data_IF_014856844016
#
_entry.id   IF_014856844016
#
_cell.length_a   1.000
_cell.length_b   1.000
_cell.length_c   1.000
_cell.angle_alpha   90.00
_cell.angle_beta   90.00
_cell.angle_gamma   90.00
#
_symmetry.space_group_name_H-M   'P 1'
#
loop_
_entity.id
_entity.type
_entity.pdbx_description
1 polymer ?
#
# COMPACT_ATOMS: atom_id res chain seq x y z
N UNK A 1 8.28 -30.07 -14.11
CA UNK A 1 7.21 -30.09 -15.08
C UNK A 1 7.42 -28.44 -16.34
N UNK A 2 7.01 -28.26 -17.06
CA UNK A 2 6.76 -27.47 -18.39
C UNK A 2 6.69 -26.13 -18.15
N UNK A 3 7.27 -25.03 -17.89
CA UNK A 3 6.59 -23.86 -18.05
C UNK A 3 6.14 -22.62 -18.87
N UNK A 4 5.31 -22.05 -19.15
CA UNK A 4 4.72 -21.97 -20.33
C UNK A 4 4.14 -20.16 -19.84
N UNK A 5 4.81 -19.33 -20.80
CA UNK A 5 4.88 -17.91 -21.30
C UNK A 5 3.04 -17.49 -21.03
N UNK A 6 2.59 -16.64 -20.53
CA UNK A 6 0.96 -16.30 -20.18
C UNK A 6 1.21 -15.23 -21.53
N UNK A 7 0.06 -15.08 -22.00
CA UNK A 7 0.08 -14.32 -23.60
C UNK A 7 -1.36 -13.33 -23.76
N UNK A 8 -2.14 -13.87 -22.56
CA UNK A 8 -3.49 -13.42 -22.95
C UNK A 8 -3.39 -11.64 -21.99
N UNK A 9 -3.03 -10.77 -22.48
CA UNK A 9 -2.88 -9.55 -22.27
C UNK A 9 -4.46 -9.25 -21.41
N UNK A 10 -4.30 -8.44 -20.51
CA UNK A 10 -4.98 -7.78 -19.28
C UNK A 10 -5.97 -6.89 -20.14
N UNK A 11 -7.60 -6.93 -20.12
CA UNK A 11 -8.17 -5.81 -20.56
C UNK A 11 -8.17 -4.87 -19.80
N UNK A 12 -7.65 -3.58 -19.76
CA UNK A 12 -7.57 -2.54 -18.69
C UNK A 12 -8.58 -2.04 -18.74
N UNK A 13 -10.14 -1.97 -19.31
CA UNK A 13 -11.32 -1.63 -19.01
C UNK A 13 -11.82 -1.35 -17.75
N UNK A 14 -11.45 -2.13 -16.88
CA UNK A 14 -11.49 -2.33 -15.59
C UNK A 14 -10.53 -2.38 -14.69
N UNK A 15 -8.75 -1.95 -14.74
CA UNK A 15 -8.11 -2.05 -14.43
C UNK A 15 -7.61 -3.30 -13.96
N UNK A 16 -6.06 -3.58 -13.31
CA UNK A 16 -5.67 -4.73 -12.55
C UNK A 16 -5.87 -5.03 -11.22
N UNK A 17 -6.24 -5.99 -10.82
CA UNK A 17 -6.28 -5.69 -9.30
C UNK A 17 -4.60 -6.17 -8.31
N UNK A 18 -4.27 -5.98 -7.80
CA UNK A 18 -3.19 -6.39 -7.49
C UNK A 18 -3.31 -6.36 -5.37
N UNK A 19 -3.45 -7.88 -4.74
CA UNK A 19 -3.49 -7.98 -3.63
C UNK A 19 -2.05 -8.33 -2.89
N UNK A 20 -2.24 -7.73 -2.20
CA UNK A 20 -0.49 -8.12 -0.99
C UNK A 20 -1.10 -8.77 0.67
N UNK A 21 -0.97 -9.87 0.72
CA UNK A 21 -1.36 -10.33 1.98
C UNK A 21 -0.35 -10.84 2.33
N UNK A 22 -0.04 -10.26 3.85
CA UNK A 22 0.65 -10.63 4.86
C UNK A 22 0.27 -11.77 5.87
N UNK A 23 0.49 -12.46 6.71
CA UNK A 23 -0.01 -12.94 7.97
C UNK A 23 0.49 -12.64 9.29
N UNK A 24 -0.31 -11.92 9.80
CA UNK A 24 0.06 -11.33 11.54
C UNK A 24 -0.97 -12.33 12.40
N UNK A 25 -0.11 -13.29 13.50
CA UNK A 25 -1.10 -13.55 14.43
C UNK A 25 -1.16 -12.73 15.87
N UNK A 26 -2.20 -12.48 15.70
CA UNK A 26 -2.47 -10.91 16.80
C UNK A 26 -2.82 -11.23 17.76
N UNK A 27 -2.55 -11.04 19.46
CA UNK A 27 -3.00 -12.02 20.70
C UNK A 27 -2.82 -10.89 21.28
N UNK A 28 -4.07 -10.65 21.23
CA UNK A 28 -5.25 -9.42 22.28
C UNK A 28 -5.28 -9.89 23.79
N UNK A 29 -5.19 -8.96 24.63
CA UNK A 29 -5.69 -8.99 25.59
C UNK A 29 -6.94 -8.43 26.05
N UNK A 30 -7.77 -8.29 27.66
CA UNK A 30 -8.44 -8.18 27.66
C UNK A 30 -8.32 -6.28 27.86
N UNK A 31 -7.17 -5.90 28.35
CA UNK A 31 -6.89 -4.44 28.55
C UNK A 31 -6.57 -4.10 26.99
N UNK A 32 -6.71 -4.58 25.64
CA UNK A 32 -6.07 -4.39 24.45
C UNK A 32 -4.60 -4.39 23.75
N UNK A 33 -4.18 -4.80 25.24
CA UNK A 33 -2.41 -5.16 24.75
C UNK A 33 -2.66 -6.02 23.61
N UNK A 34 -1.40 -5.68 22.96
CA UNK A 34 -0.91 -6.88 21.42
C UNK A 34 0.25 -7.32 21.87
N UNK A 35 -0.12 -8.45 21.12
CA UNK A 35 1.55 -9.10 21.09
C UNK A 35 1.52 -10.02 19.37
N UNK A 36 2.27 -9.19 18.41
CA UNK A 36 2.08 -8.89 17.03
C UNK A 36 3.17 -9.97 16.10
N UNK A 37 2.72 -11.02 15.64
CA UNK A 37 3.48 -12.31 15.34
C UNK A 37 3.77 -12.67 13.99
N UNK A 38 4.32 -12.31 13.13
CA UNK A 38 4.64 -11.95 11.46
C UNK A 38 4.56 -13.49 11.01
N UNK A 39 3.76 -13.80 10.62
CA UNK A 39 3.96 -15.63 10.27
C UNK A 39 4.61 -15.50 8.46
N UNK A 40 4.87 -14.80 8.29
CA UNK A 40 5.64 -14.83 6.58
C UNK A 40 6.05 -14.29 6.40
N UNK A 41 7.63 -14.63 5.82
CA UNK A 41 8.74 -13.97 5.35
C UNK A 41 8.40 -12.79 4.25
N UNK A 42 7.64 -13.13 3.30
CA UNK A 42 6.93 -11.39 1.99
C UNK A 42 5.26 -12.29 2.37
N UNK A 43 4.64 -11.01 1.64
CA UNK A 43 2.95 -11.17 1.04
C UNK A 43 2.80 -12.30 0.00
N UNK A 44 1.89 -13.05 -0.12
CA UNK A 44 1.37 -13.78 -0.94
C UNK A 44 0.96 -12.39 -1.97
N UNK A 45 0.85 -12.60 -3.18
CA UNK A 45 0.83 -11.54 -4.20
C UNK A 45 -0.30 -12.07 -5.25
N UNK A 46 -1.39 -11.64 -5.12
CA UNK A 46 -1.92 -11.85 -6.23
C UNK A 46 -2.41 -10.93 -6.86
N UNK A 47 -2.93 -11.62 -8.39
CA UNK A 47 -3.65 -10.15 -9.21
C UNK A 47 -4.40 -11.05 -10.52
N UNK A 48 -5.85 -10.24 -10.07
CA UNK A 48 -6.80 -10.14 -10.85
C UNK A 48 -7.06 -9.34 -11.93
N UNK A 49 -7.41 -9.62 -12.76
CA UNK A 49 -8.05 -8.98 -14.13
C UNK A 49 -9.04 -9.49 -15.17
N UNK A 50 -9.63 -8.97 -16.29
CA UNK A 50 -10.00 -9.28 -17.29
C UNK A 50 -9.26 -9.58 -18.33
N UNK A 51 -9.72 -10.39 -19.41
CA UNK A 51 -8.70 -10.70 -20.72
C UNK A 51 -10.47 -10.50 -21.77
N UNK A 52 -9.53 -10.30 -23.14
CA UNK A 52 -10.55 -10.45 -24.11
C UNK A 52 -9.79 -10.50 -25.37
N UNK A 53 -9.79 -11.46 -25.92
CA UNK A 53 -9.51 -11.99 -26.77
C UNK A 53 -10.01 -12.95 -28.01
N UNK A 54 -9.78 -12.92 -29.77
CA UNK A 54 -10.39 -13.14 -30.73
C UNK A 54 -9.21 -13.80 -31.33
N UNK A 55 -10.00 -14.60 -32.97
CA UNK A 55 -9.18 -14.73 -33.66
C UNK A 55 -8.37 -16.36 -33.25
N UNK A 56 -7.38 -16.45 -33.81
CA UNK A 56 -6.42 -17.62 -33.63
C UNK A 56 -5.71 -17.54 -31.88
N UNK A 57 -5.87 -16.13 -31.61
CA UNK A 57 -5.19 -15.93 -30.16
C UNK A 57 -6.09 -16.82 -29.12
N UNK A 58 -7.50 -16.49 -29.40
CA UNK A 58 -8.37 -17.05 -28.72
C UNK A 58 -8.08 -18.94 -28.63
N UNK A 59 -7.94 -19.59 -30.11
CA UNK A 59 -7.73 -20.97 -29.89
C UNK A 59 -6.68 -21.19 -29.35
N UNK A 60 -5.44 -20.48 -29.67
CA UNK A 60 -4.58 -20.96 -28.56
C UNK A 60 -4.26 -20.66 -27.26
N UNK A 61 -5.06 -19.87 -26.87
CA UNK A 61 -5.02 -19.93 -25.12
C UNK A 61 -5.96 -21.21 -24.57
N UNK A 62 -7.39 -21.44 -25.34
CA UNK A 62 -8.43 -22.26 -25.17
C UNK A 62 -7.01 -23.97 -24.95
N UNK A 63 -6.76 -23.86 -25.98
CA UNK A 63 -5.28 -25.26 -26.16
C UNK A 63 -4.59 -24.99 -24.92
N UNK A 64 -4.13 -23.94 -24.63
CA UNK A 64 -2.85 -23.64 -23.65
C UNK A 64 -3.96 -24.31 -22.15
N UNK A 65 -4.89 -23.34 -21.77
CA UNK A 65 -5.58 -23.40 -20.91
C UNK A 65 -6.17 -25.19 -20.66
N UNK A 66 -6.58 -25.71 -21.37
CA UNK A 66 -7.19 -27.17 -21.53
C UNK A 66 -5.87 -28.23 -21.09
N UNK A 67 -4.82 -27.62 -21.37
CA UNK A 67 -3.31 -29.19 -21.72
C UNK A 67 -2.73 -28.52 -20.39
N UNK A 68 -2.54 -26.89 -20.15
CA UNK A 68 -1.47 -26.96 -18.89
C UNK A 68 -2.01 -25.67 -17.55
N UNK A 69 -3.44 -25.37 -17.96
CA UNK A 69 -4.31 -24.81 -16.15
C UNK A 69 -3.75 -24.80 -15.52
N UNK A 70 -3.49 -26.24 -15.07
CA UNK A 70 -3.04 -26.72 -13.71
C UNK A 70 -1.36 -26.27 -13.06
N UNK A 71 -0.49 -25.69 -14.40
CA UNK A 71 0.66 -26.25 -14.31
C UNK A 71 1.30 -24.42 -13.88
N UNK A 72 2.20 -24.03 -13.42
CA UNK A 72 3.09 -23.13 -12.80
C UNK A 72 3.48 -22.43 -14.72
N UNK A 73 2.86 -20.49 -14.26
CA UNK A 73 3.04 -20.18 -16.06
C UNK A 73 3.77 -18.86 -15.63
N UNK A 74 4.92 -18.40 -16.57
CA UNK A 74 5.60 -17.39 -16.68
C UNK A 74 4.60 -16.18 -16.64
N UNK A 75 4.04 -15.28 -15.68
CA UNK A 75 3.60 -14.48 -15.81
C UNK A 75 3.81 -12.84 -15.87
N UNK A 76 3.76 -11.89 -16.73
CA UNK A 76 4.44 -10.84 -16.80
C UNK A 76 3.64 -9.83 -16.07
N UNK A 77 4.22 -9.32 -15.25
CA UNK A 77 4.22 -8.81 -14.16
C UNK A 77 3.36 -7.39 -14.99
N UNK A 78 1.90 -7.09 -16.15
CA UNK A 78 1.37 -6.07 -16.69
C UNK A 78 1.75 -4.61 -16.20
N UNK A 79 1.78 -4.87 -14.64
CA UNK A 79 1.47 -3.24 -14.00
C UNK A 79 2.86 -2.88 -13.78
N UNK A 80 4.01 -3.36 -14.10
CA UNK A 80 5.28 -3.22 -14.15
C UNK A 80 6.28 -3.01 -15.59
N UNK A 81 5.09 -2.44 -16.47
CA UNK A 81 6.10 -2.10 -17.98
C UNK A 81 7.20 -1.46 -17.99
N UNK A 82 7.63 -1.19 -18.78
CA UNK A 82 8.86 -0.08 -18.51
C UNK A 82 9.20 -0.41 -20.86
N UNK A 83 9.50 0.75 -20.81
CA UNK A 83 9.93 0.87 -22.62
C UNK A 83 11.93 0.80 -22.65
N UNK A 84 11.75 -0.05 -24.01
CA UNK A 84 13.17 0.14 -24.60
C UNK A 84 13.30 1.21 -24.74
N UNK A 85 14.66 1.98 -24.22
CA UNK A 85 14.87 3.29 -24.54
C UNK A 85 15.62 3.40 -25.79
N UNK A 86 16.54 2.70 -26.21
CA UNK A 86 17.16 2.42 -27.27
C UNK A 86 17.03 0.83 -28.37
N UNK A 87 17.31 1.11 -29.54
CA UNK A 87 17.53 -0.11 -30.55
C UNK A 87 18.48 -1.04 -29.80
N UNK A 88 17.75 -2.25 -29.89
CA UNK A 88 18.86 -3.42 -28.97
C UNK A 88 18.85 -4.22 -30.67
N UNK A 89 20.25 -4.89 -30.73
CA UNK A 89 20.14 -5.59 -32.12
C UNK A 89 20.80 -6.96 -31.23
N UNK A 90 20.37 -8.11 -32.53
CA UNK A 90 20.64 -8.98 -32.33
C UNK A 90 21.85 -9.34 -31.51
N UNK A 91 22.40 -10.12 -30.29
CA UNK A 91 23.61 -10.91 -30.01
C UNK A 91 23.63 -9.62 -28.94
N UNK A 92 22.78 -8.68 -28.51
CA UNK A 92 23.20 -8.00 -27.35
C UNK A 92 22.42 -8.55 -26.27
N UNK A 93 23.35 -7.71 -24.74
CA UNK A 93 22.92 -9.10 -23.66
C UNK A 93 22.44 -7.77 -22.61
N UNK A 94 22.42 -6.49 -23.04
CA UNK A 94 21.91 -5.34 -22.65
C UNK A 94 20.62 -4.58 -22.66
N UNK A 95 19.37 -4.54 -21.74
CA UNK A 95 18.60 -3.58 -22.33
C UNK A 95 18.57 -2.39 -21.48
N UNK A 96 18.33 -1.44 -22.26
CA UNK A 96 18.59 -0.29 -21.83
C UNK A 96 16.72 0.26 -21.22
N UNK A 97 16.37 0.62 -20.13
CA UNK A 97 15.08 0.98 -19.79
C UNK A 97 15.31 1.18 -18.43
N UNK A 98 14.51 1.80 -17.71
CA UNK A 98 14.62 2.16 -16.26
C UNK A 98 14.01 1.27 -15.53
N UNK A 99 14.51 0.55 -14.60
CA UNK A 99 13.93 -0.54 -13.54
C UNK A 99 13.70 0.38 -12.20
N UNK A 100 13.21 1.52 -12.00
CA UNK A 100 12.94 2.29 -10.75
C UNK A 100 11.80 1.51 -10.33
N UNK A 101 11.35 1.52 -9.55
CA UNK A 101 9.89 0.53 -8.94
C UNK A 101 9.16 -0.55 -9.49
N UNK A 102 10.20 -0.97 -10.40
CA UNK A 102 9.41 -2.35 -10.79
C UNK A 102 9.95 -3.81 -10.36
N UNK A 103 9.01 -4.89 -10.58
CA UNK A 103 9.41 -5.90 -9.82
C UNK A 103 10.28 -6.80 -10.89
N UNK A 104 11.70 -6.17 -11.41
CA UNK A 104 12.87 -7.22 -11.87
C UNK A 104 13.69 -7.92 -10.94
N UNK A 105 13.31 -8.83 -11.03
CA UNK A 105 14.59 -9.87 -9.70
C UNK A 105 15.35 -10.65 -10.77
N UNK A 106 16.49 -10.47 -10.21
CA UNK A 106 17.99 -11.08 -10.71
C UNK A 106 17.53 -12.96 -11.04
N UNK A 107 17.89 -13.65 -12.13
CA UNK A 107 17.56 -15.02 -11.90
C UNK A 107 16.19 -15.58 -12.56
N UNK A 108 15.21 -14.12 -12.24
CA UNK A 108 14.02 -14.41 -13.38
C UNK A 108 13.88 -14.30 -14.53
N UNK A 109 13.12 -14.43 -14.84
CA UNK A 109 12.86 -13.44 -16.40
C UNK A 109 12.62 -12.48 -16.68
N UNK A 110 12.44 -12.19 -17.98
CA UNK A 110 11.96 -10.58 -18.31
C UNK A 110 11.68 -11.38 -19.58
N UNK A 111 10.57 -10.65 -20.03
CA UNK A 111 9.36 -10.53 -21.14
C UNK A 111 9.62 -9.35 -21.86
N UNK A 112 10.57 -9.30 -23.55
CA UNK A 112 10.32 -8.04 -24.16
C UNK A 112 9.62 -8.43 -25.13
N UNK A 113 8.43 -7.00 -25.89
CA UNK A 113 7.58 -7.99 -26.83
C UNK A 113 7.64 -6.38 -27.74
N UNK A 114 7.91 -6.71 -28.75
CA UNK A 114 7.66 -5.61 -29.75
C UNK A 114 6.47 -5.96 -30.58
N UNK A 115 5.53 -4.74 -30.69
CA UNK A 115 4.41 -4.90 -31.28
C UNK A 115 4.80 -3.59 -32.46
N UNK A 116 5.90 -3.01 -33.05
CA UNK A 116 6.38 -2.05 -33.27
C UNK A 116 6.27 -2.50 -35.25
N UNK A 117 5.77 -1.73 -35.55
CA UNK A 117 5.34 -1.70 -37.43
C UNK A 117 4.67 -3.31 -37.57
N UNK A 118 3.93 -3.78 -36.56
CA UNK A 118 3.06 -4.58 -36.68
C UNK A 118 3.76 -6.31 -36.69
N UNK A 119 5.14 -6.17 -36.41
CA UNK A 119 6.03 -7.45 -36.66
C UNK A 119 6.16 -7.65 -34.87
N UNK A 120 5.05 -8.57 -34.38
CA UNK A 120 5.15 -8.93 -33.80
C UNK A 120 6.33 -9.90 -32.90
N UNK A 121 6.99 -9.55 -32.31
CA UNK A 121 8.64 -10.42 -32.00
C UNK A 121 8.12 -10.30 -30.14
N UNK A 122 8.59 -11.65 -29.38
CA UNK A 122 8.07 -11.79 -28.59
C UNK A 122 9.75 -12.68 -28.25
N UNK A 123 10.43 -12.25 -27.10
CA UNK A 123 11.49 -13.16 -26.27
C UNK A 123 11.29 -12.99 -25.22
N UNK A 124 11.29 -14.19 -24.28
CA UNK A 124 11.50 -14.57 -22.53
C UNK A 124 12.90 -14.62 -22.43
N UNK A 125 13.95 -14.11 -21.78
CA UNK A 125 15.16 -14.06 -21.47
C UNK A 125 15.39 -13.88 -20.09
N UNK A 126 16.37 -14.17 -19.40
CA UNK A 126 16.75 -14.39 -18.41
C UNK A 126 17.81 -12.82 -17.63
N UNK A 127 17.06 -12.53 -16.10
CA UNK A 127 18.06 -11.24 -15.88
C UNK A 127 19.25 -11.54 -14.76
N UNK A 128 20.47 -11.38 -15.55
CA UNK A 128 21.59 -11.44 -14.74
C UNK A 128 22.24 -10.90 -13.91
N UNK A 129 21.94 -9.21 -14.13
CA UNK A 129 22.14 -8.07 -13.16
C UNK A 129 20.63 -7.08 -13.57
N UNK A 130 20.60 -6.06 -12.29
CA UNK A 130 19.71 -4.87 -12.48
C UNK A 130 20.71 -3.85 -12.23
N UNK A 131 20.34 -2.67 -12.78
CA UNK A 131 21.03 -1.56 -12.75
C UNK A 131 19.56 -0.48 -12.62
N UNK A 132 19.87 0.99 -12.13
CA UNK A 132 18.42 1.75 -12.29
C UNK A 132 18.19 2.13 -13.68
N UNK A 133 19.01 1.85 -15.18
CA UNK A 133 18.30 2.69 -16.03
C UNK A 133 18.77 1.55 -17.69
N UNK A 134 19.35 -0.09 -16.85
CA UNK A 134 19.30 -1.19 -17.61
C UNK A 134 19.04 -2.64 -16.76
N UNK A 135 18.85 -3.58 -17.49
CA UNK A 135 18.70 -4.90 -17.44
C UNK A 135 20.12 -5.72 -18.40
N UNK A 136 20.84 -6.00 -17.44
CA UNK A 136 22.15 -7.23 -18.38
C UNK A 136 21.47 -8.68 -18.42
N UNK A 137 21.40 -9.24 -19.38
CA UNK A 137 20.89 -10.60 -19.44
C UNK A 137 21.79 -11.68 -19.89
N UNK A 138 21.74 -12.69 -18.97
CA UNK A 138 22.24 -14.28 -19.15
C UNK A 138 22.75 -14.47 -20.60
N UNK A 139 21.94 -14.72 -21.38
CA UNK A 139 21.97 -14.85 -22.96
C UNK A 139 21.81 -14.00 -23.54
N UNK A 140 21.94 -13.79 -24.86
CA UNK A 140 21.98 -12.51 -25.83
C UNK A 140 20.75 -12.53 -26.52
N UNK A 141 19.90 -11.72 -26.79
CA UNK A 141 18.53 -11.57 -27.52
C UNK A 141 18.94 -11.69 -28.88
N UNK A 142 17.91 -12.53 -29.19
CA UNK A 142 18.56 -13.59 -30.94
C UNK A 142 17.64 -12.87 -32.24
N UNK A 143 16.75 -11.69 -32.05
CA UNK A 143 16.38 -10.78 -32.37
C UNK A 143 16.45 -9.29 -32.28
N UNK A 144 16.27 -8.38 -33.25
CA UNK A 144 16.43 -7.33 -33.03
C UNK A 144 15.40 -6.66 -32.62
N UNK A 145 15.20 -5.53 -31.33
CA UNK A 145 13.83 -4.91 -30.99
C UNK A 145 14.31 -3.49 -31.10
N UNK A 146 13.45 -2.47 -31.52
CA UNK A 146 13.72 -0.92 -31.60
C UNK A 146 13.33 -0.42 -30.29
N UNK A 147 13.58 0.90 -30.16
CA UNK A 147 13.42 1.31 -28.69
C UNK A 147 12.04 1.85 -28.72
N UNK A 148 11.17 1.96 -27.71
CA UNK A 148 9.33 1.77 -27.70
C UNK A 148 8.82 0.12 -27.11
N UNK A 149 9.87 -0.85 -26.98
CA UNK A 149 9.38 -2.02 -27.43
C UNK A 149 8.99 -2.38 -25.78
N UNK A 150 8.35 -2.94 -25.54
CA UNK A 150 7.82 -3.30 -23.63
C UNK A 150 8.49 -3.97 -23.38
N UNK A 151 8.71 -4.13 -22.00
CA UNK A 151 9.69 -4.95 -21.53
C UNK A 151 8.38 -5.35 -20.15
N UNK A 152 8.62 -6.30 -19.42
CA UNK A 152 7.77 -6.76 -18.61
C UNK A 152 9.05 -7.93 -17.38
N UNK A 153 8.41 -7.54 -16.33
CA UNK A 153 9.19 -8.38 -15.55
C UNK A 153 8.36 -9.35 -15.51
N UNK A 154 8.72 -10.94 -15.04
CA UNK A 154 8.28 -12.18 -15.36
C UNK A 154 8.33 -13.01 -13.80
N UNK A 155 7.11 -13.02 -13.63
CA UNK A 155 6.89 -13.85 -12.23
C UNK A 155 6.45 -15.42 -12.58
N UNK A 156 6.58 -16.34 -11.53
CA UNK A 156 5.81 -17.59 -11.29
C UNK A 156 4.94 -17.32 -11.26
N UNK A 157 3.16 -17.96 -11.76
CA UNK A 157 2.30 -17.62 -11.06
C UNK A 157 1.56 -19.28 -11.09
N UNK A 158 0.31 -19.46 -10.36
CA UNK A 158 -0.16 -20.81 -10.61
C UNK A 158 -2.18 -19.71 -11.14
N UNK A 159 -2.98 -20.35 -11.54
CA UNK A 159 -4.59 -19.79 -11.66
C UNK A 159 -4.82 -20.26 -10.42
N UNK A 160 -5.56 -19.65 -9.76
CA UNK A 160 -6.28 -19.84 -8.23
C UNK A 160 -7.09 -20.62 -8.45
N UNK A 161 -8.17 -20.60 -9.65
CA UNK A 161 -9.02 -21.19 -9.96
C UNK A 161 -8.95 -21.19 -11.17
N UNK A 162 -9.72 -22.31 -12.03
CA UNK A 162 -9.96 -22.09 -13.11
C UNK A 162 -11.03 -21.36 -13.70
N UNK A 163 -10.51 -20.59 -14.67
CA UNK A 163 -11.21 -19.26 -15.15
C UNK A 163 -12.72 -19.74 -15.89
N UNK A 164 -13.86 -19.34 -15.70
CA UNK A 164 -14.79 -19.29 -16.39
C UNK A 164 -14.55 -18.93 -17.55
N UNK A 165 -14.79 -19.38 -19.16
CA UNK A 165 -14.68 -18.81 -20.29
C UNK A 165 -16.50 -18.17 -20.60
N UNK A 166 -16.44 -16.95 -21.13
CA UNK A 166 -17.37 -16.32 -21.80
C UNK A 166 -17.42 -16.37 -22.97
N UNK A 167 -17.96 -16.77 -23.92
CA UNK A 167 -18.23 -16.90 -25.11
C UNK A 167 -19.09 -15.71 -25.57
N UNK A 168 -18.61 -14.60 -26.70
CA UNK A 168 -20.06 -13.74 -27.31
C UNK A 168 -20.34 -14.07 -28.69
N UNK A 169 -19.38 -14.97 -29.23
CA UNK A 169 -19.66 -15.29 -30.49
C UNK A 169 -19.13 -16.97 -30.65
N UNK A 170 -18.45 -17.15 -32.26
CA UNK A 170 -17.66 -18.26 -32.22
C UNK A 170 -15.91 -17.55 -32.33
N UNK A 171 -16.32 -16.16 -31.98
CA UNK A 171 -14.43 -16.21 -32.39
C UNK A 171 -13.72 -15.44 -31.19
N UNK A 172 -15.13 -14.71 -30.26
CA UNK A 172 -14.54 -13.82 -29.34
C UNK A 172 -15.03 -13.91 -27.68
N UNK A 173 -13.80 -13.99 -26.94
CA UNK A 173 -13.72 -14.43 -25.99
C UNK A 173 -13.21 -13.65 -24.76
N UNK A 174 -14.07 -13.93 -23.01
CA UNK A 174 -13.81 -13.04 -22.29
C UNK A 174 -13.54 -13.80 -21.30
N UNK A 175 -12.72 -13.73 -20.34
CA UNK A 175 -12.65 -14.59 -18.89
C UNK A 175 -12.08 -13.52 -17.63
N UNK A 176 -12.06 -13.89 -16.43
CA UNK A 176 -11.66 -13.01 -15.29
C UNK A 176 -10.43 -14.02 -14.83
N UNK A 177 -9.58 -13.73 -15.02
CA UNK A 177 -8.18 -14.51 -14.60
C UNK A 177 -7.54 -13.94 -13.24
N UNK A 178 -7.53 -14.71 -12.37
CA UNK A 178 -6.76 -15.22 -10.64
C UNK A 178 -5.57 -16.06 -11.14
N UNK A 179 -4.21 -14.65 -10.64
CA UNK A 179 -3.13 -15.99 -10.58
C UNK A 179 -2.46 -15.06 -9.18
N UNK A 180 -1.88 -16.26 -8.51
CA UNK A 180 -1.05 -16.45 -7.42
C UNK A 180 0.19 -16.48 -7.72
N UNK A 181 0.97 -15.49 -7.34
CA UNK A 181 2.43 -16.12 -7.20
C UNK A 181 3.28 -16.88 -6.46
N UNK A 182 4.22 -17.92 -6.90
CA UNK A 182 4.73 -18.79 -6.61
C UNK A 182 5.77 -18.67 -5.72
N UNK A 183 6.27 -17.71 -5.85
CA UNK A 183 8.16 -17.31 -5.72
C UNK A 183 7.98 -16.57 -4.31
N UNK A 184 8.57 -16.01 -3.77
CA UNK A 184 9.05 -15.17 -2.53
C UNK A 184 9.28 -13.92 -3.01
N UNK A 185 7.75 -12.87 -3.06
CA UNK A 185 7.89 -11.60 -3.27
C UNK A 185 8.86 -10.50 -2.06
N UNK A 186 9.84 -10.69 -2.26
CA UNK A 186 10.76 -9.96 -2.00
C UNK A 186 10.59 -8.13 -2.22
N UNK A 187 10.34 -6.87 -1.30
CA UNK A 187 10.54 -5.63 -1.81
C UNK A 187 11.22 -5.07 -1.04
N UNK A 188 11.80 -3.91 -1.01
CA UNK A 188 12.50 -2.95 -0.29
C UNK A 188 11.70 -2.59 0.68
N UNK A 189 12.25 -2.63 2.44
CA UNK A 189 11.15 -2.20 3.29
C UNK A 189 11.86 -0.98 3.92
N UNK A 190 12.84 0.06 2.59
CA UNK A 190 13.21 0.97 3.60
C UNK A 190 12.63 2.61 3.19
N UNK A 191 11.95 3.05 4.75
CA UNK A 191 11.13 3.90 4.59
C UNK A 191 12.26 5.27 5.27
N UNK A 192 13.13 4.99 5.01
CA UNK A 192 13.80 6.71 5.33
C UNK A 192 13.55 7.40 5.03
N UNK A 193 12.85 7.94 4.13
CA UNK A 193 12.06 9.24 3.34
C UNK A 193 11.17 9.06 4.61
N UNK A 194 10.24 8.91 5.25
CA UNK A 194 9.21 8.95 6.66
C UNK A 194 10.10 9.81 7.65
N UNK A 195 9.67 10.50 8.26
CA UNK A 195 9.95 11.47 9.59
C UNK A 195 9.47 10.52 10.20
N UNK A 196 10.49 10.53 11.55
CA UNK A 196 10.66 9.95 13.16
C UNK A 196 10.34 10.26 14.52
N UNK A 197 8.89 9.89 14.49
CA UNK A 197 8.56 10.72 15.83
C UNK A 197 8.55 9.69 17.19
N UNK A 198 9.13 9.68 18.26
CA UNK A 198 9.54 8.93 19.52
C UNK A 198 9.64 7.59 18.85
N UNK A 199 10.52 7.54 17.91
CA UNK A 199 11.29 6.11 17.55
C UNK A 199 10.39 5.34 16.72
N UNK A 200 8.99 5.59 16.51
CA UNK A 200 8.25 5.11 15.60
C UNK A 200 7.94 6.56 14.07
N UNK A 201 8.31 6.05 12.83
CA UNK A 201 8.05 6.65 11.51
C UNK A 201 6.54 7.04 11.70
N UNK A 202 6.62 8.18 10.85
CA UNK A 202 5.06 8.90 10.59
C UNK A 202 4.42 8.82 9.53
N UNK A 203 3.00 8.68 9.03
CA UNK A 203 2.81 8.77 7.54
C UNK A 203 2.61 9.96 7.48
N UNK A 204 3.69 10.35 7.06
CA UNK A 204 3.30 12.19 5.94
C UNK A 204 2.97 11.61 4.43
N UNK A 205 2.56 10.70 3.97
CA UNK A 205 1.47 10.57 2.77
C UNK A 205 0.34 10.45 3.00
N UNK A 206 -0.37 11.91 2.71
CA UNK A 206 -1.53 12.14 3.14
C UNK A 206 -2.55 11.59 2.35
N UNK A 207 -3.80 11.38 3.00
CA UNK A 207 -4.73 10.61 1.64
C UNK A 207 -5.58 11.70 0.71
N UNK A 208 -6.06 11.33 -0.18
CA UNK A 208 -6.79 11.76 -0.83
C UNK A 208 -7.87 12.20 -0.41
N UNK A 209 -8.34 13.20 -0.60
CA UNK A 209 -9.92 13.98 -0.35
C UNK A 209 -11.24 13.94 -1.21
N UNK A 210 -10.80 13.56 -2.44
CA UNK A 210 -11.61 13.43 -3.37
C UNK A 210 -13.44 12.62 -3.00
N UNK A 211 -12.83 11.57 -2.21
CA UNK A 211 -14.21 11.17 -1.37
C UNK A 211 -14.04 11.22 0.02
N UNK A 212 -15.16 11.10 1.09
CA UNK A 212 -15.12 11.07 2.20
C UNK A 212 -14.49 10.22 2.94
N UNK A 213 -13.42 10.54 3.86
CA UNK A 213 -12.42 10.11 4.72
C UNK A 213 -13.68 9.45 6.03
N UNK A 214 -13.48 8.25 6.16
CA UNK A 214 -14.17 7.62 7.29
C UNK A 214 -13.13 6.90 8.47
N UNK A 215 -13.58 8.03 10.20
CA UNK A 215 -13.08 7.47 11.45
C UNK A 215 -13.91 7.07 12.29
N UNK A 216 -13.89 6.16 12.83
CA UNK A 216 -14.21 5.72 13.88
C UNK A 216 -13.82 5.56 15.26
N UNK A 217 -14.30 5.22 16.39
CA UNK A 217 -13.85 4.52 17.67
C UNK A 217 -14.26 3.88 18.01
N UNK A 218 -13.41 2.80 18.11
CA UNK A 218 -14.09 1.21 18.62
C UNK A 218 -13.59 1.03 20.30
N UNK A 219 -14.45 0.30 20.87
CA UNK A 219 -14.40 0.03 22.33
C UNK A 219 -14.72 -1.10 22.82
N UNK A 220 -13.51 -2.43 23.37
CA UNK A 220 -13.92 -3.65 23.72
C UNK A 220 -15.11 -3.87 24.92
N UNK A 221 -16.31 -4.00 24.24
CA UNK A 221 -17.35 -4.01 25.35
C UNK A 221 -18.18 -5.34 25.44
N UNK A 222 -17.64 -5.59 26.87
CA UNK A 222 -18.21 -6.96 26.97
C UNK A 222 -20.13 -6.55 27.23
N UNK A 223 -21.30 -6.94 27.10
CA UNK A 223 -22.21 -7.02 27.54
C UNK A 223 -22.93 -8.23 28.11
N UNK A 224 -23.22 -8.53 29.25
CA UNK A 224 -23.48 -9.38 30.20
C UNK A 224 -25.37 -9.19 29.89
N UNK A 225 -26.05 -9.91 29.16
CA UNK A 225 -27.80 -9.85 29.63
C UNK A 225 -27.97 -11.26 29.91
N UNK A 226 -28.73 -11.48 31.47
CA UNK A 226 -29.41 -12.79 31.02
C UNK A 226 -31.02 -12.41 31.27
N UNK A 227 -32.09 -11.70 30.29
CA UNK A 227 -32.99 -11.76 29.90
C UNK A 227 -34.05 -11.18 30.89
N UNK A 228 -33.28 -11.26 32.00
CA UNK A 228 -34.40 -10.57 33.10
C UNK A 228 -34.01 -9.66 33.99
N UNK A 229 -33.04 -9.15 34.03
CA UNK A 229 -32.21 -7.65 34.80
C UNK A 229 -31.54 -7.27 33.89
N UNK A 230 -31.70 -5.55 34.05
CA UNK A 230 -30.86 -4.78 33.63
C UNK A 230 -29.89 -5.32 32.47
N UNK A 231 -28.91 -4.98 31.20
CA UNK A 231 -27.64 -5.98 30.83
C UNK A 231 -26.56 -5.15 31.61
N UNK A 232 -25.45 -6.18 32.32
CA UNK A 232 -24.54 -5.11 32.85
C UNK A 232 -23.31 -4.60 30.96
N UNK A 233 -22.87 -3.75 30.98
CA UNK A 233 -21.71 -3.56 30.64
C UNK A 233 -20.48 -3.09 30.63
N UNK A 234 -19.34 -4.02 30.33
CA UNK A 234 -18.17 -3.35 30.91
C UNK A 234 -17.32 -2.97 29.71
N UNK A 235 -16.37 -2.14 29.89
CA UNK A 235 -15.48 -1.66 28.72
C UNK A 235 -14.39 -2.34 29.65
N UNK A 236 -13.88 -2.95 28.80
CA UNK A 236 -12.54 -3.82 29.68
C UNK A 236 -11.10 -3.24 28.96
N UNK A 237 -10.99 -2.40 28.44
CA UNK A 237 -9.99 -1.97 27.66
C UNK A 237 -9.79 -0.22 28.58
N UNK A 238 -10.77 0.23 29.18
CA UNK A 238 -11.22 1.91 29.54
C UNK A 238 -10.58 2.81 28.40
N UNK A 239 -10.73 2.60 27.35
CA UNK A 239 -9.68 3.08 26.00
C UNK A 239 -10.08 2.93 25.04
N UNK A 240 -10.47 4.14 23.93
CA UNK A 240 -11.32 3.94 22.64
C UNK A 240 -9.80 3.70 21.54
N UNK A 241 -10.23 2.63 20.87
CA UNK A 241 -9.45 2.59 20.07
C UNK A 241 -9.92 3.52 18.29
N UNK A 242 -8.70 4.22 17.74
CA UNK A 242 -9.14 4.76 16.71
C UNK A 242 -9.26 4.52 15.64
N UNK A 243 -9.83 4.37 14.48
CA UNK A 243 -9.81 3.54 13.00
C UNK A 243 -10.29 4.56 12.08
N UNK A 244 -8.65 5.16 11.29
CA UNK A 244 -8.95 6.15 10.22
C UNK A 244 -8.67 5.03 8.46
N UNK A 245 -9.44 5.28 8.05
CA UNK A 245 -9.45 5.20 6.62
C UNK A 245 -8.59 6.27 5.93
N UNK A 246 -8.14 5.31 5.04
CA UNK A 246 -6.92 6.17 4.20
C UNK A 246 -6.88 5.77 2.53
N UNK A 247 -7.39 6.29 1.93
CA UNK A 247 -7.24 6.56 0.25
C UNK A 247 -6.18 7.06 -0.26
N UNK A 248 -5.12 6.83 -0.94
CA UNK A 248 -4.32 7.21 -2.23
C UNK A 248 -4.56 6.83 -3.44
N UNK A 249 -4.21 8.23 -4.10
CA UNK A 249 -4.78 8.25 -5.84
C UNK A 249 -3.24 8.49 -6.25
N UNK A 250 -2.62 7.63 -6.51
CA UNK A 250 -0.81 8.02 -6.84
C UNK A 250 -0.92 7.38 -8.27
N UNK A 251 -0.37 8.75 -8.72
CA UNK A 251 0.33 8.61 -10.33
C UNK A 251 1.80 8.76 -11.02
N UNK A 252 2.56 8.60 -9.90
CA UNK A 252 4.00 9.38 -9.69
C UNK A 252 4.78 7.79 -9.31
N UNK A 253 5.64 6.49 -10.51
CA UNK A 253 6.22 5.63 -9.70
C UNK A 253 7.08 6.00 -8.98
N UNK A 254 7.33 6.97 -7.72
CA UNK A 254 8.17 6.83 -6.97
C UNK A 254 7.74 6.57 -6.02
N UNK A 255 6.03 7.85 -5.39
CA UNK A 255 5.27 7.53 -4.85
C UNK A 255 4.52 6.25 -4.70
N UNK A 256 4.20 5.53 -5.83
CA UNK A 256 4.14 3.75 -5.41
C UNK A 256 4.98 2.95 -4.75
N UNK A 257 6.05 3.26 -5.17
CA UNK A 257 7.12 2.43 -5.00
C UNK A 257 7.41 2.89 -3.28
N UNK A 258 7.66 3.79 -2.96
CA UNK A 258 7.56 4.47 -1.46
C UNK A 258 6.19 3.88 -0.56
N UNK A 259 5.23 4.02 -1.27
CA UNK A 259 3.91 3.23 -0.74
C UNK A 259 3.72 2.10 -0.56
N UNK A 260 4.09 1.40 -1.14
CA UNK A 260 4.69 -0.03 -1.08
C UNK A 260 5.78 -0.48 -0.13
N UNK A 261 6.93 0.97 -0.13
CA UNK A 261 8.44 0.14 0.94
C UNK A 261 7.51 0.36 2.05
N UNK A 262 6.83 1.29 2.35
CA UNK A 262 5.51 1.17 3.73
C UNK A 262 5.03 0.04 4.22
N UNK A 263 4.21 -0.07 3.62
CA UNK A 263 3.25 -1.46 3.84
C UNK A 263 4.66 -3.11 3.50
N UNK A 264 5.91 -2.99 3.11
CA UNK A 264 6.49 -3.74 3.52
C UNK A 264 7.41 -3.60 4.50
N UNK A 265 7.43 -2.24 5.13
CA UNK A 265 8.01 -2.33 6.69
C UNK A 265 6.93 -2.24 7.66
N UNK A 266 5.34 -2.10 7.56
CA UNK A 266 4.29 -2.48 8.17
C UNK A 266 4.59 -3.81 8.52
N UNK A 267 4.90 -5.05 7.35
CA UNK A 267 4.61 -6.36 7.07
C UNK A 267 3.32 -6.92 7.79
N UNK A 268 2.67 -6.08 7.36
CA UNK A 268 0.68 -6.61 7.64
C UNK A 268 0.32 -5.66 8.83
N UNK A 269 -0.12 -5.96 9.89
CA UNK A 269 -0.79 -6.16 11.31
C UNK A 269 0.71 -5.94 12.23
N UNK A 270 1.93 -6.27 11.29
CA UNK A 270 3.15 -6.61 12.60
C UNK A 270 3.02 -4.77 13.65
N UNK A 271 3.73 -4.08 12.82
CA UNK A 271 4.66 -3.12 13.14
C UNK A 271 3.75 -1.44 13.15
N UNK A 272 4.38 -0.46 13.67
CA UNK A 272 3.61 0.46 14.52
C UNK A 272 4.03 1.53 12.88
N UNK A 273 3.26 2.88 13.46
CA UNK A 273 2.91 3.80 12.20
C UNK A 273 2.41 5.21 13.22
N UNK A 274 3.25 6.08 13.18
CA UNK A 274 1.87 7.47 13.31
C UNK A 274 0.85 7.61 12.58
N UNK A 275 -0.20 8.15 12.98
CA UNK A 275 -1.43 8.04 12.22
C UNK A 275 -1.95 9.97 12.16
N UNK A 276 -1.94 10.55 11.64
CA UNK A 276 -3.05 12.03 11.89
C UNK A 276 -4.22 11.59 11.87
N UNK A 277 -5.53 11.98 13.23
CA UNK A 277 -6.42 12.14 12.45
C UNK A 277 -7.34 12.71 10.97
N UNK A 278 -6.50 13.27 10.47
CA UNK A 278 -6.59 14.19 9.10
C UNK A 278 -7.79 15.47 9.83
N UNK A 279 -7.97 15.60 10.65
CA UNK A 279 -8.60 16.41 10.84
C UNK A 279 -7.97 17.64 11.84
N UNK A 280 -8.61 18.98 11.56
CA UNK A 280 -8.42 19.80 12.60
C UNK A 280 -8.98 20.14 13.64
N UNK A 281 -8.24 19.31 14.76
CA UNK A 281 -9.04 19.21 16.27
C UNK A 281 -8.69 19.91 17.27
N UNK A 282 -7.73 21.14 16.66
CA UNK A 282 -7.91 22.27 17.55
C UNK A 282 -7.07 23.55 17.02
N UNK A 283 -8.17 24.39 16.91
CA UNK A 283 -8.08 25.86 16.33
C UNK A 283 -7.45 26.66 17.36
N UNK A 284 -6.06 27.01 16.64
CA UNK A 284 -4.95 27.70 17.33
C UNK A 284 -5.09 29.17 17.40
N UNK A 285 -5.21 29.68 18.56
CA UNK A 285 -5.52 31.35 18.79
C UNK A 285 -4.22 31.60 19.19
N UNK A 286 -3.09 31.27 20.19
CA UNK A 286 -2.08 31.99 20.51
C UNK A 286 -1.01 30.93 20.58
N UNK A 287 0.25 31.26 20.13
CA UNK A 287 1.26 30.21 20.56
C UNK A 287 2.28 31.07 21.43
N UNK A 288 3.01 30.42 22.30
CA UNK A 288 4.30 31.37 23.15
C UNK A 288 5.22 30.01 23.94
N UNK A 289 6.02 29.80 23.10
CA UNK A 289 7.00 28.77 23.33
C UNK A 289 6.13 27.52 23.95
N UNK A 290 6.26 26.82 25.08
CA UNK A 290 5.90 25.46 24.65
C UNK A 290 3.92 25.70 25.25
N UNK A 291 3.25 26.78 25.03
CA UNK A 291 1.79 26.80 25.17
C UNK A 291 1.52 27.11 23.92
N UNK A 292 0.39 26.18 24.46
CA UNK A 292 -0.88 26.57 22.62
C UNK A 292 -2.29 26.89 23.36
N UNK A 293 -2.45 27.82 23.35
CA UNK A 293 -4.07 28.51 23.23
C UNK A 293 -4.95 28.20 22.07
N UNK A 294 -5.74 27.37 22.49
CA UNK A 294 -6.57 26.81 21.72
C UNK A 294 -8.44 27.33 21.93
N UNK A 295 -8.96 27.31 20.99
CA UNK A 295 -10.69 27.36 21.09
C UNK A 295 -11.08 26.10 22.05
N UNK A 296 -12.11 26.51 23.39
CA UNK A 296 -12.32 25.12 23.71
C UNK A 296 -12.84 24.07 22.94
N UNK A 297 -12.65 22.87 23.47
CA UNK A 297 -13.12 21.71 22.45
C UNK A 297 -13.72 20.92 23.71
N UNK A 298 -13.35 21.09 24.63
CA UNK A 298 -14.19 20.44 26.27
C UNK A 298 -12.93 19.14 26.68
N UNK A 299 -11.99 19.69 25.47
CA UNK A 299 -10.53 18.24 26.00
C UNK A 299 -10.40 18.54 27.51
N UNK A 300 -10.46 19.54 27.85
CA UNK A 300 -10.16 19.57 29.38
C UNK A 300 -11.20 18.89 30.50
N UNK A 301 -12.09 18.81 29.88
CA UNK A 301 -13.19 17.81 30.67
C UNK A 301 -12.91 16.00 30.99
N UNK A 302 -12.59 16.13 29.42
CA UNK A 302 -12.16 14.50 29.20
C UNK A 302 -10.54 13.67 29.87
N UNK A 303 -9.52 14.72 29.80
CA UNK A 303 -8.40 15.01 30.28
C UNK A 303 -7.54 13.71 29.42
N UNK A 304 -5.86 14.39 29.98
CA UNK A 304 -5.50 13.06 28.73
C UNK A 304 -5.62 11.85 29.18
N UNK A 305 -5.94 11.26 27.85
CA UNK A 305 -6.25 9.83 27.86
C UNK A 305 -5.17 9.48 26.36
N UNK A 306 -4.47 7.83 26.51
CA UNK A 306 -3.71 7.32 26.10
C UNK A 306 -4.25 7.42 24.14
N UNK A 307 -3.23 7.43 23.50
CA UNK A 307 -3.94 7.57 22.30
C UNK A 307 -4.27 8.56 21.65
N UNK A 308 -4.37 9.75 22.57
CA UNK A 308 -4.84 11.39 22.48
C UNK A 308 -3.65 12.24 23.25
N UNK A 309 -2.57 12.05 22.65
CA UNK A 309 -1.65 12.90 23.86
C UNK A 309 -0.57 13.62 22.47
N UNK A 310 -0.65 13.37 21.49
CA UNK A 310 0.51 13.53 20.34
C UNK A 310 -0.10 13.93 19.80
N UNK A 311 0.73 14.99 18.77
CA UNK A 311 -0.03 16.23 17.84
C UNK A 311 1.09 16.12 16.55
N UNK A 312 -0.02 16.86 15.77
CA UNK A 312 1.24 16.90 14.62
C UNK A 312 0.05 18.40 14.38
N UNK A 313 1.19 19.60 14.03
CA UNK A 313 0.85 20.90 13.92
C UNK A 313 1.76 20.92 12.62
N UNK A 314 0.52 20.78 11.51
CA UNK A 314 0.91 21.64 9.92
C UNK A 314 0.92 22.61 9.86
N UNK A 315 2.57 23.30 9.29
CA UNK A 315 2.42 24.82 9.19
C UNK A 315 1.70 25.15 7.90
N UNK A 316 2.00 26.52 7.30
CA UNK A 316 1.36 27.33 5.66
C UNK A 316 2.39 26.82 5.26
N UNK A 317 3.40 26.80 5.26
CA UNK A 317 4.37 26.02 4.14
C UNK A 317 4.87 24.67 3.82
N UNK A 318 4.30 23.60 4.53
CA UNK A 318 4.26 22.37 4.84
C UNK A 318 4.90 21.32 5.76
N UNK A 319 5.65 22.00 6.21
CA UNK A 319 6.45 21.70 7.51
C UNK A 319 5.58 21.16 8.28
N UNK A 320 6.01 19.81 9.39
CA UNK A 320 5.27 19.40 10.46
C UNK A 320 6.02 19.46 11.54
N UNK A 321 5.24 20.02 12.44
CA UNK A 321 6.08 19.27 14.06
C UNK A 321 5.16 18.47 14.71
N UNK A 322 6.16 17.63 15.21
CA UNK A 322 5.38 16.73 15.67
C UNK A 322 5.53 16.80 18.01
N UNK A 323 4.13 17.53 18.43
CA UNK A 323 4.54 17.59 20.25
C UNK A 323 3.43 16.74 20.95
N UNK A 324 4.05 16.46 21.61
CA UNK A 324 3.16 15.66 22.58
C UNK A 324 2.45 16.82 23.90
N UNK A 325 1.28 16.73 24.07
CA UNK A 325 0.65 17.45 25.36
C UNK A 325 0.87 16.65 26.44
N UNK A 326 1.62 17.51 27.48
CA UNK A 326 2.10 17.20 29.06
C UNK A 326 0.83 17.74 29.71
N UNK A 327 0.12 19.01 29.74
CA UNK A 327 -0.78 19.42 30.64
C UNK A 327 -1.87 19.71 30.00
N UNK A 328 -2.97 19.88 30.32
CA UNK A 328 -4.04 21.07 29.76
C UNK A 328 -4.83 21.63 31.28
N UNK A 329 -4.83 22.74 30.94
CA UNK A 329 -5.52 23.93 31.36
C UNK A 329 -7.00 24.63 30.86
N UNK A 330 -8.30 24.82 31.63
CA UNK A 330 -8.96 25.54 30.99
C UNK A 330 -8.68 27.23 31.39
N UNK A 331 -8.60 28.03 30.54
CA UNK A 331 -8.30 29.81 31.02
C UNK A 331 -9.81 30.17 30.92
N UNK A 332 -10.57 30.03 30.18
CA UNK A 332 -11.94 30.24 30.44
C UNK A 332 -12.85 29.48 29.50
N UNK A 333 -13.97 29.92 29.64
CA UNK A 333 -15.04 28.94 28.93
C UNK A 333 -14.52 28.68 27.29
N UNK A 334 -13.89 29.54 26.63
CA UNK A 334 -13.47 29.62 25.37
C UNK A 334 -12.64 29.27 24.70
N UNK A 335 -11.57 29.05 25.90
CA UNK A 335 -10.35 28.75 26.12
C UNK A 335 -9.79 27.94 26.81
N UNK A 336 -9.20 26.95 26.05
CA UNK A 336 -7.77 25.77 26.77
C UNK A 336 -6.78 26.02 26.36
N UNK A 337 -5.63 25.59 27.38
CA UNK A 337 -4.62 26.07 27.43
C UNK A 337 -4.07 24.25 27.44
N UNK A 338 -3.05 24.29 26.27
CA UNK A 338 -1.98 22.95 26.13
C UNK A 338 -0.94 23.38 26.37
N UNK A 339 -0.25 22.78 27.48
CA UNK A 339 1.50 22.50 27.67
C UNK A 339 1.86 21.44 26.48
N UNK A 340 2.73 22.17 25.67
CA UNK A 340 3.18 20.90 25.20
C UNK A 340 4.69 20.44 25.29
N UNK A 341 5.68 19.16 25.08
CA UNK A 341 7.03 18.84 25.61
C UNK A 341 7.75 19.80 25.07
N UNK A 342 7.93 20.35 23.24
CA UNK A 342 8.77 21.36 23.22
C UNK A 342 7.70 22.02 22.87
N UNK A 343 8.98 23.74 22.26
CA UNK A 343 8.01 24.67 21.84
C UNK A 343 7.99 24.61 20.35
N UNK A 344 7.18 25.30 19.64
CA UNK A 344 7.12 25.73 18.45
C UNK A 344 7.59 26.47 18.36
N UNK A 345 8.21 26.56 17.28
CA UNK A 345 8.62 28.15 16.56
C UNK A 345 8.18 28.89 15.29
N UNK A 346 7.18 28.74 15.45
CA UNK A 346 6.20 29.37 15.05
C UNK A 346 5.06 30.33 15.11
N UNK A 347 4.51 31.49 14.67
CA UNK A 347 3.38 32.31 15.03
C UNK A 347 1.95 31.33 15.06
N UNK A 348 1.21 32.14 15.64
CA UNK A 348 -0.19 31.10 15.20
C UNK A 348 -0.86 31.50 13.95
N UNK A 349 -0.32 32.34 13.10
CA UNK A 349 -1.07 32.79 11.70
C UNK A 349 -0.03 31.85 10.48
N UNK A 350 1.15 30.94 10.95
CA UNK A 350 2.05 30.35 10.30
C UNK A 350 1.26 28.54 10.67
N UNK A 351 0.15 28.44 11.71
CA UNK A 351 -0.71 26.98 11.59
C UNK A 351 -1.59 27.22 10.93
N UNK A 352 -1.70 26.02 9.62
CA UNK A 352 -3.08 25.24 8.90
C UNK A 352 -3.59 24.46 10.09
N UNK A 353 -3.02 23.63 10.46
CA UNK A 353 -3.89 22.85 11.02
C UNK A 353 -3.31 21.79 12.23
N UNK A 354 -4.11 21.97 13.40
CA UNK A 354 -3.16 21.00 14.68
C UNK A 354 -4.24 19.25 14.77
N UNK A 355 -3.87 18.39 14.53
CA UNK A 355 -4.13 17.27 14.47
C UNK A 355 -3.67 16.05 15.59
N UNK A 356 -4.73 15.38 15.95
CA UNK A 356 -4.39 14.33 16.77
C UNK A 356 -3.07 13.27 16.05
N UNK A 357 -1.90 13.07 16.84
CA UNK A 357 -1.23 11.71 16.46
C UNK A 357 -1.39 10.50 17.14
N UNK A 358 -1.55 9.65 16.38
CA UNK A 358 -2.27 8.17 17.06
C UNK A 358 -0.92 6.99 17.00
N UNK A 359 -0.75 6.24 17.35
CA UNK A 359 0.11 4.96 17.49
C UNK A 359 -1.02 4.57 16.84
N UNK A 360 -1.18 3.60 15.30
CA UNK A 360 -1.10 2.39 14.50
C UNK A 360 -0.66 1.64 14.05
N UNK A 361 -1.27 0.51 13.98
CA UNK A 361 -1.23 -0.52 12.77
C UNK A 361 -1.45 -0.52 11.82
N UNK A 362 -1.11 -1.59 10.52
CA UNK A 362 -2.43 -1.61 9.46
C UNK A 362 -4.00 -2.30 10.52
N UNK A 363 -5.16 -2.49 10.11
CA UNK A 363 -6.35 -2.61 10.47
C UNK A 363 -6.55 -4.28 10.01
N UNK A 364 -5.97 -3.96 8.79
CA UNK A 364 -5.81 -5.48 7.81
C UNK A 364 -4.59 -6.15 7.61
N UNK A 365 -4.04 -7.41 7.73
CA UNK A 365 -2.92 -7.88 6.85
C UNK A 365 -3.11 -7.86 5.39
N UNK A 366 -4.10 -7.62 4.29
CA UNK A 366 -4.51 -7.45 3.19
C UNK A 366 -4.28 -6.12 2.89
N UNK A 367 -3.43 -5.51 1.85
CA UNK A 367 -3.65 -4.29 0.81
C UNK A 367 -3.94 -4.51 -0.62
N UNK A 368 -5.47 -3.67 -1.07
CA UNK A 368 -5.53 -4.26 -2.40
C UNK A 368 -4.94 -3.23 -3.48
N UNK A 369 -4.14 -2.71 -4.19
CA UNK A 369 -3.61 -2.40 -5.28
C UNK A 369 -4.90 -2.10 -6.33
N UNK A 370 -5.16 -0.85 -7.17
CA UNK A 370 -6.22 -0.58 -7.91
C UNK A 370 -5.81 -0.17 -8.75
N UNK A 371 -4.82 -0.96 -9.97
CA UNK A 371 -4.14 -0.21 -11.12
C UNK A 371 -4.90 -0.12 -12.19
N UNK A 372 -4.99 1.50 -12.78
CA UNK A 372 -6.28 1.91 -13.28
C UNK A 372 -5.95 1.87 -14.69
N UNK A 373 -4.42 2.13 -14.65
CA UNK A 373 -3.73 2.11 -15.90
C UNK A 373 -2.28 1.42 -15.56
N UNK A 374 -1.57 1.66 -16.92
CA UNK A 374 -0.01 1.01 -16.64
C UNK A 374 0.65 1.64 -15.83
N UNK A 375 2.17 1.10 -15.68
CA UNK A 375 3.25 1.31 -14.51
C UNK A 375 3.45 2.69 -14.68
N UNK A 376 3.06 3.66 -15.42
CA UNK A 376 3.62 5.29 -14.94
C UNK A 376 2.48 5.89 -15.16
N UNK A 377 1.09 5.01 -14.65
CA UNK A 377 -0.59 5.43 -14.62
C UNK A 377 -1.19 5.78 -13.28
N UNK A 378 -2.53 5.56 -13.08
CA UNK A 378 -2.89 5.71 -12.02
C UNK A 378 -3.27 4.25 -11.42
N UNK A 379 -2.73 4.45 -9.88
CA UNK A 379 -2.98 3.28 -8.95
C UNK A 379 -3.76 3.82 -7.81
N UNK A 380 -5.07 3.23 -7.32
CA UNK A 380 -5.58 3.19 -6.38
C UNK A 380 -5.71 2.25 -5.16
N UNK A 381 -5.27 3.08 -3.96
CA UNK A 381 -4.75 2.06 -2.42
C UNK A 381 -5.73 2.32 -1.53
N UNK A 382 -6.44 1.90 -0.57
CA UNK A 382 -7.13 1.74 0.28
C UNK A 382 -7.26 0.87 1.51
N UNK A 383 -6.90 1.58 2.34
CA UNK A 383 -6.40 0.73 3.82
C UNK A 383 -7.32 1.02 5.19
N UNK A 384 -7.25 0.70 6.14
CA UNK A 384 -7.28 1.45 7.38
C UNK A 384 -6.30 1.07 8.22
N UNK A 385 -6.06 2.12 9.51
CA UNK A 385 -4.79 2.40 10.34
C UNK A 385 -5.72 2.04 11.43
N UNK A 386 -5.75 1.22 12.75
CA UNK A 386 -6.05 0.78 14.25
C UNK A 386 -5.02 1.46 14.82
N UNK A 387 -5.23 2.29 16.17
CA UNK A 387 -4.68 2.14 17.12
C UNK A 387 -4.14 1.47 18.01
N UNK A 388 -2.70 1.75 18.53
CA UNK A 388 -2.28 0.71 19.57
C UNK A 388 -2.06 1.63 20.68
N UNK A 389 -1.95 0.82 21.87
CA UNK A 389 -1.50 1.36 23.19
C UNK A 389 0.00 1.71 22.89
N UNK A 390 0.15 3.26 22.74
CA UNK A 390 1.11 3.96 22.66
C UNK A 390 2.39 3.50 23.82
N UNK A 391 1.91 3.66 25.38
CA UNK A 391 2.42 3.40 26.33
C UNK A 391 2.68 1.99 26.74
N UNK A 392 2.47 0.74 26.10
CA UNK A 392 2.96 -0.51 26.11
C UNK A 392 4.31 -0.76 24.85
N UNK A 393 4.12 -0.05 24.04
CA UNK A 393 5.32 -0.01 22.85
C UNK A 393 6.80 0.75 23.06
N UNK A 394 7.75 0.38 22.95
CA UNK A 394 8.54 0.28 23.32
C UNK A 394 9.66 1.84 23.05
N UNK A 395 8.30 2.84 23.35
CA UNK A 395 8.52 4.45 22.81
C UNK A 395 9.92 5.27 23.26
#
# INVERSE_FOLDING_TARGET
>A
MKKFLWQAAPDWTNGITEILEWKTDILQSYSGAEQRIARRLSPRRTFEFSILINGSERSKFENRLAFVGGNSWYLPIYTDVTYLNDDVNRGAIVLPCSTIGRDFVVGNKVLIKSEINNVNQTALLEVAAISTDSITLVNPVKSNFLAGACIYPTRLAVLTDVPELTRYNDDLLSAQIRFRITEHNAFSNNISFLPIYRHFPVLNMHPDWSESLKGRYERFLLELDNGSSIPSRLDTARLPFFVQEFRWFITERVEQMQLRQLFYYLNGCQKNIWVSSQASDFNVLTVDGRVLEVENTGFNEIGLMFGRKDLVITLCNGNELYRRIELIAIVSDEIERLLLNESINANAEDILSVSFLTLCRLDSDSVSWEHVTDADGLANITCSFRGVRDELESI
#
